data_IF_183542140301
#
_entry.id   IF_183542140301
#
_cell.length_a   1.000
_cell.length_b   1.000
_cell.length_c   1.000
_cell.angle_alpha   90.00
_cell.angle_beta   90.00
_cell.angle_gamma   90.00
#
_symmetry.space_group_name_H-M   'P 1'
#
loop_
_entity.id
_entity.type
_entity.pdbx_description
1 polymer ?
#
# COMPACT_ATOMS: atom_id res chain seq x y z
N UNK A 1 -14.87 -27.66 14.98
CA UNK A 1 -15.28 -29.16 15.32
C UNK A 1 -16.64 -28.77 16.62
N UNK A 2 -16.36 -28.40 17.76
CA UNK A 2 -17.44 -28.07 18.64
C UNK A 2 -18.34 -27.11 18.09
N UNK A 3 -18.44 -26.27 17.18
CA UNK A 3 -19.27 -24.73 16.82
C UNK A 3 -20.36 -25.17 15.84
N UNK A 4 -20.09 -26.77 15.06
CA UNK A 4 -21.43 -27.01 14.19
C UNK A 4 -22.52 -27.77 14.93
N UNK A 5 -21.51 -28.44 15.87
CA UNK A 5 -22.88 -29.05 16.73
C UNK A 5 -23.48 -28.06 17.89
N UNK A 6 -23.07 -26.99 18.12
CA UNK A 6 -24.10 -26.02 19.17
C UNK A 6 -24.85 -25.33 18.02
N UNK A 7 -24.32 -25.09 16.61
CA UNK A 7 -25.40 -24.51 15.63
C UNK A 7 -26.60 -25.40 15.41
N UNK A 8 -26.13 -27.00 15.12
CA UNK A 8 -27.38 -27.97 14.97
C UNK A 8 -28.00 -27.87 16.20
N UNK A 9 -27.87 -28.45 17.11
CA UNK A 9 -28.35 -28.36 18.52
C UNK A 9 -29.34 -27.15 18.98
N UNK A 10 -29.02 -25.80 18.19
CA UNK A 10 -29.74 -24.48 18.85
C UNK A 10 -30.79 -24.61 17.38
N UNK A 11 -30.44 -25.20 16.13
CA UNK A 11 -31.77 -25.17 15.06
C UNK A 11 -32.49 -26.51 15.74
N UNK A 12 -32.35 -28.04 16.16
CA UNK A 12 -32.91 -28.86 16.40
C UNK A 12 -34.03 -27.92 17.51
N UNK A 13 -33.68 -27.83 18.81
CA UNK A 13 -34.16 -26.54 19.86
C UNK A 13 -35.58 -25.84 18.59
N UNK A 14 -34.78 -24.88 18.37
CA UNK A 14 -35.92 -24.34 17.51
C UNK A 14 -36.89 -24.96 16.89
N UNK A 15 -36.67 -26.25 16.02
CA UNK A 15 -37.84 -27.16 15.52
C UNK A 15 -37.92 -27.88 16.59
N UNK A 16 -37.91 -27.96 17.57
CA UNK A 16 -38.61 -29.53 18.59
C UNK A 16 -39.59 -28.06 19.32
N UNK A 17 -38.90 -26.86 19.89
CA UNK A 17 -39.99 -25.82 19.80
C UNK A 17 -41.53 -25.54 19.62
N UNK A 18 -41.52 -25.63 18.30
CA UNK A 18 -42.55 -26.08 17.83
C UNK A 18 -43.78 -25.86 18.21
N UNK A 19 -43.51 -27.62 18.80
CA UNK A 19 -44.38 -28.31 19.23
C UNK A 19 -45.01 -27.92 20.75
N UNK A 20 -44.41 -27.26 21.66
CA UNK A 20 -44.66 -26.86 23.24
C UNK A 20 -45.75 -25.59 22.32
N UNK A 21 -45.21 -24.81 21.06
CA UNK A 21 -45.81 -23.26 20.96
C UNK A 21 -47.65 -23.97 20.42
N UNK A 22 -47.13 -24.88 19.62
CA UNK A 22 -48.69 -25.31 18.75
C UNK A 22 -49.83 -25.36 19.87
N UNK A 23 -49.19 -26.49 21.04
CA UNK A 23 -49.62 -27.15 21.92
C UNK A 23 -50.72 -25.96 22.86
N UNK A 24 -49.75 -24.88 23.27
CA UNK A 24 -49.67 -23.93 24.18
C UNK A 24 -51.18 -22.63 23.58
N UNK A 25 -50.55 -22.29 22.36
CA UNK A 25 -51.78 -21.68 21.03
C UNK A 25 -52.85 -22.18 21.70
N UNK A 26 -53.28 -23.66 20.98
CA UNK A 26 -54.42 -24.55 20.97
C UNK A 26 -55.22 -24.60 23.02
N UNK A 27 -54.27 -24.76 23.39
CA UNK A 27 -54.50 -24.28 24.91
C UNK A 27 -55.16 -22.87 25.57
N UNK A 28 -54.63 -22.16 24.95
CA UNK A 28 -54.98 -20.33 25.00
C UNK A 28 -56.29 -20.02 24.00
N UNK A 29 -56.64 -20.49 22.79
CA UNK A 29 -57.46 -20.53 22.25
C UNK A 29 -58.76 -19.94 22.32
N UNK A 30 -58.95 -20.81 23.05
CA UNK A 30 -60.38 -20.30 24.12
C UNK A 30 -60.54 -19.09 24.39
N UNK A 31 -59.65 -18.78 25.28
CA UNK A 31 -60.06 -17.16 26.42
C UNK A 31 -59.37 -16.01 25.21
N UNK A 32 -59.17 -16.43 24.15
CA UNK A 32 -58.71 -14.91 23.43
C UNK A 32 -59.76 -14.34 23.29
N UNK A 33 -61.23 -14.27 23.36
CA UNK A 33 -62.03 -13.65 22.98
C UNK A 33 -62.31 -12.81 24.20
N UNK A 34 -61.92 -12.89 25.21
CA UNK A 34 -61.91 -11.95 26.61
C UNK A 34 -60.69 -10.86 26.59
N UNK A 35 -59.69 -11.43 26.01
CA UNK A 35 -58.81 -10.28 25.88
C UNK A 35 -57.63 -10.79 27.09
N UNK A 36 -56.59 -9.92 27.31
CA UNK A 36 -55.49 -10.42 28.04
C UNK A 36 -55.78 -10.50 29.83
N UNK A 37 -56.80 -10.24 30.32
CA UNK A 37 -56.69 -10.81 31.44
C UNK A 37 -57.34 -12.07 31.86
N UNK A 38 -58.28 -12.43 30.71
CA UNK A 38 -58.92 -13.81 31.17
C UNK A 38 -58.27 -15.26 30.51
N UNK A 39 -56.73 -14.38 29.81
CA UNK A 39 -55.97 -15.00 29.04
C UNK A 39 -54.90 -15.36 30.53
N UNK A 40 -54.78 -14.72 31.14
CA UNK A 40 -54.07 -14.98 32.16
C UNK A 40 -54.50 -15.61 33.62
N UNK A 41 -55.93 -15.57 33.83
CA UNK A 41 -56.40 -16.24 35.01
C UNK A 41 -56.57 -17.57 34.50
N UNK A 42 -56.92 -17.93 33.25
CA UNK A 42 -56.93 -19.29 32.48
C UNK A 42 -55.53 -20.44 32.60
N UNK A 43 -54.27 -19.32 32.44
CA UNK A 43 -53.37 -19.32 32.10
C UNK A 43 -52.63 -20.24 33.43
N UNK A 44 -53.23 -20.32 34.54
CA UNK A 44 -52.56 -20.65 35.98
C UNK A 44 -53.54 -21.92 36.15
N UNK A 45 -54.50 -22.31 35.66
CA UNK A 45 -55.65 -23.37 35.43
C UNK A 45 -55.03 -24.45 34.31
N UNK A 46 -54.32 -23.81 33.13
CA UNK A 46 -54.06 -24.89 32.03
C UNK A 46 -53.36 -25.95 32.12
N UNK A 47 -52.37 -25.78 33.37
CA UNK A 47 -51.65 -27.07 33.45
C UNK A 47 -52.19 -27.88 34.72
N UNK A 48 -53.33 -27.78 35.09
CA UNK A 48 -54.17 -28.41 35.82
C UNK A 48 -54.76 -29.63 34.80
N UNK A 49 -55.01 -29.24 33.68
CA UNK A 49 -55.25 -30.40 32.63
C UNK A 49 -54.80 -29.53 31.23
N UNK A 50 -53.57 -30.70 31.36
CA UNK A 50 -53.02 -29.87 29.76
C UNK A 50 -53.53 -30.61 28.51
N UNK A 51 -54.06 -31.72 28.36
CA UNK A 51 -54.43 -32.05 27.45
C UNK A 51 -56.66 -31.73 27.20
N UNK A 52 -56.80 -31.05 27.89
CA UNK A 52 -58.62 -30.33 27.46
C UNK A 52 -58.30 -29.24 26.17
N UNK A 53 -58.20 -30.30 25.31
CA UNK A 53 -58.05 -28.91 23.71
C UNK A 53 -59.30 -28.56 23.30
N UNK A 54 -59.34 -27.45 23.50
CA UNK A 54 -60.64 -27.07 23.05
C UNK A 54 -61.01 -26.78 21.11
N UNK A 55 -61.18 -27.49 20.29
CA UNK A 55 -61.02 -26.65 18.90
C UNK A 55 -62.06 -25.31 18.94
N UNK A 56 -61.69 -24.37 18.93
CA UNK A 56 -62.88 -23.47 18.62
C UNK A 56 -62.29 -22.63 17.19
N UNK A 57 -63.32 -21.72 16.89
CA UNK A 57 -63.34 -20.85 15.26
C UNK A 57 -62.01 -19.99 15.58
N UNK A 58 -61.22 -19.45 16.93
CA UNK A 58 -59.72 -18.38 16.93
C UNK A 58 -58.97 -19.32 16.90
N UNK A 59 -58.73 -20.71 17.18
CA UNK A 59 -57.79 -21.58 17.37
C UNK A 59 -56.38 -21.37 16.54
N UNK A 60 -57.22 -21.47 14.88
CA UNK A 60 -55.83 -21.26 13.54
C UNK A 60 -55.39 -20.07 13.83
N UNK A 61 -56.10 -18.83 13.98
CA UNK A 61 -55.74 -17.69 14.18
C UNK A 61 -53.99 -17.37 14.99
N UNK A 62 -54.87 -17.88 16.02
CA UNK A 62 -54.12 -18.18 17.25
C UNK A 62 -52.58 -19.03 17.23
N UNK A 63 -52.78 -19.97 16.74
CA UNK A 63 -51.55 -20.61 16.56
C UNK A 63 -50.53 -20.32 15.57
N UNK A 64 -51.23 -19.35 14.17
CA UNK A 64 -50.46 -18.94 13.61
C UNK A 64 -49.78 -17.73 13.51
N UNK A 65 -50.23 -16.82 14.49
CA UNK A 65 -49.85 -16.00 15.64
C UNK A 65 -48.67 -16.07 16.34
N UNK A 66 -49.28 -17.07 16.92
CA UNK A 66 -48.01 -17.53 17.77
C UNK A 66 -46.22 -18.40 17.46
N UNK A 67 -47.26 -18.88 16.80
CA UNK A 67 -46.48 -19.44 15.70
C UNK A 67 -45.28 -18.60 14.92
N UNK A 68 -45.63 -17.33 14.17
CA UNK A 68 -45.01 -16.40 13.56
C UNK A 68 -44.22 -15.51 14.92
N UNK A 69 -44.95 -15.23 15.83
CA UNK A 69 -44.12 -14.41 17.31
C UNK A 69 -42.80 -15.55 17.65
N UNK A 70 -43.40 -16.47 17.51
CA UNK A 70 -42.06 -17.66 17.76
C UNK A 70 -40.58 -17.34 16.96
N UNK A 71 -41.35 -17.81 15.84
CA UNK A 71 -40.39 -17.63 14.47
C UNK A 71 -39.51 -16.56 14.47
N UNK A 72 -40.09 -15.27 14.67
CA UNK A 72 -39.33 -13.72 14.40
C UNK A 72 -38.94 -14.02 15.88
N UNK A 73 -38.68 -14.39 16.72
CA UNK A 73 -38.11 -14.74 18.19
C UNK A 73 -36.41 -15.32 17.61
N UNK A 74 -36.78 -16.64 17.47
CA UNK A 74 -35.84 -17.08 16.54
C UNK A 74 -35.05 -16.32 15.44
N UNK A 75 -35.49 -15.73 14.52
CA UNK A 75 -34.87 -14.61 13.86
C UNK A 75 -34.10 -14.24 14.25
N UNK A 76 -34.64 -12.89 15.45
CA UNK A 76 -33.59 -12.25 16.07
C UNK A 76 -32.64 -13.05 16.91
N UNK A 77 -32.68 -13.76 17.53
CA UNK A 77 -31.70 -14.83 18.32
C UNK A 77 -30.53 -15.18 17.45
N UNK A 78 -30.80 -15.67 16.06
CA UNK A 78 -29.51 -16.24 15.17
C UNK A 78 -29.08 -14.67 14.43
N UNK A 79 -30.11 -14.05 14.24
CA UNK A 79 -29.41 -12.64 13.97
C UNK A 79 -28.41 -11.71 14.71
N UNK A 80 -28.32 -11.62 16.58
CA UNK A 80 -28.11 -10.98 17.21
C UNK A 80 -26.86 -11.89 17.64
N UNK A 81 -26.78 -13.35 17.28
CA UNK A 81 -25.35 -14.09 17.35
C UNK A 81 -23.93 -13.30 16.92
N UNK A 82 -23.43 -12.71 17.99
CA UNK A 82 -21.60 -12.21 17.59
C UNK A 82 -20.99 -13.59 17.63
N UNK A 83 -19.92 -13.37 16.92
CA UNK A 83 -18.39 -14.22 17.12
C UNK A 83 -17.78 -14.10 18.03
N UNK A 84 -18.36 -14.28 19.31
CA UNK A 84 -17.33 -13.51 20.68
C UNK A 84 -16.67 -15.62 20.74
N UNK A 85 -15.05 -14.91 21.03
CA UNK A 85 -14.03 -15.67 21.29
C UNK A 85 -13.97 -15.91 22.64
N UNK A 86 -14.51 -16.34 23.36
CA UNK A 86 -14.91 -16.69 24.69
C UNK A 86 -13.40 -17.13 25.42
N UNK A 87 -13.03 -16.78 26.68
CA UNK A 87 -11.56 -17.30 26.88
C UNK A 87 -10.32 -17.26 26.55
N UNK A 88 -10.38 -16.72 25.29
CA UNK A 88 -9.12 -16.48 24.05
C UNK A 88 -8.68 -15.24 24.41
N UNK A 89 -8.79 -14.21 25.72
CA UNK A 89 -8.66 -12.65 25.82
C UNK A 89 -7.23 -12.30 25.73
N UNK A 90 -6.04 -13.51 26.06
CA UNK A 90 -4.62 -12.82 26.00
C UNK A 90 -4.61 -13.72 24.61
N UNK A 91 -5.14 -14.35 23.98
CA UNK A 91 -5.15 -14.90 22.14
C UNK A 91 -4.82 -16.22 22.29
N UNK A 92 -5.03 -16.72 21.51
CA UNK A 92 -5.05 -18.08 20.86
C UNK A 92 -4.42 -18.95 20.49
N UNK A 93 -3.30 -18.39 20.15
CA UNK A 93 -1.77 -18.94 19.34
C UNK A 93 -1.54 -20.31 19.81
N UNK A 94 -1.13 -21.11 19.03
CA UNK A 94 -0.27 -22.76 19.22
C UNK A 94 0.55 -23.21 18.66
N UNK A 95 1.24 -23.94 18.67
CA UNK A 95 1.70 -24.66 18.37
C UNK A 95 1.18 -25.50 16.57
N UNK A 96 1.35 -25.37 15.93
CA UNK A 96 1.10 -25.97 14.83
C UNK A 96 2.32 -27.34 14.23
N UNK A 97 1.24 -27.88 13.94
CA UNK A 97 2.04 -29.21 13.27
C UNK A 97 2.68 -28.73 11.59
N UNK A 98 3.74 -28.64 11.49
CA UNK A 98 4.54 -28.41 10.25
C UNK A 98 4.43 -28.48 8.98
N UNK A 99 3.97 -30.26 8.59
CA UNK A 99 3.09 -30.71 7.47
C UNK A 99 2.05 -30.48 7.99
N UNK A 100 1.53 -30.20 8.35
CA UNK A 100 -0.43 -29.56 8.40
C UNK A 100 -0.25 -28.55 7.88
N UNK A 101 0.58 -27.38 8.58
CA UNK A 101 0.58 -26.08 7.73
C UNK A 101 1.10 -25.95 6.74
N UNK A 102 2.14 -26.61 5.73
CA UNK A 102 3.14 -26.28 4.76
C UNK A 102 1.95 -27.30 3.55
N UNK A 103 1.32 -28.27 3.84
CA UNK A 103 -0.19 -28.65 3.51
C UNK A 103 -1.08 -27.82 2.87
N UNK A 104 -1.72 -26.73 3.80
CA UNK A 104 -2.39 -26.17 4.02
C UNK A 104 -2.22 -25.20 2.99
N UNK A 105 -1.10 -24.21 2.95
CA UNK A 105 -0.41 -23.07 2.24
C UNK A 105 0.33 -23.41 0.90
N UNK A 106 1.01 -24.30 1.09
CA UNK A 106 1.54 -24.81 -0.35
C UNK A 106 0.61 -24.75 -1.58
N UNK A 107 1.18 -24.33 -2.60
CA UNK A 107 1.30 -24.59 -4.04
C UNK A 107 1.83 -25.26 -4.80
N UNK A 108 0.88 -26.32 -6.00
CA UNK A 108 2.13 -26.57 -6.71
C UNK A 108 1.82 -25.24 -8.38
N UNK A 109 3.04 -25.80 -9.24
CA UNK A 109 4.00 -25.89 -9.16
C UNK A 109 4.85 -25.26 -7.61
N UNK A 110 6.14 -26.01 -7.62
CA UNK A 110 6.81 -25.43 -6.55
C UNK A 110 6.96 -23.55 -7.08
N UNK A 111 7.73 -23.17 -7.89
CA UNK A 111 7.60 -22.11 -8.49
C UNK A 111 6.44 -21.35 -8.28
N UNK A 112 5.66 -21.48 -7.66
CA UNK A 112 4.48 -20.70 -7.09
C UNK A 112 4.41 -20.03 -5.81
N UNK A 113 5.53 -20.30 -5.28
CA UNK A 113 5.25 -20.42 -3.71
C UNK A 113 6.94 -19.22 -3.29
N UNK A 114 6.56 -18.86 -1.95
CA UNK A 114 7.35 -17.98 -1.04
C UNK A 114 8.11 -19.18 -0.26
N UNK A 115 9.20 -19.05 0.02
CA UNK A 115 10.27 -19.80 1.48
C UNK A 115 9.94 -19.25 2.17
N UNK A 116 9.42 -19.96 3.70
CA UNK A 116 8.97 -19.35 4.86
C UNK A 116 10.48 -20.20 5.48
N UNK A 117 10.20 -21.33 5.88
CA UNK A 117 11.29 -22.10 6.24
C UNK A 117 11.70 -23.41 5.81
N UNK A 118 12.68 -24.10 6.21
CA UNK A 118 13.77 -25.31 5.34
C UNK A 118 12.11 -26.13 5.35
N UNK A 119 10.94 -26.14 5.71
CA UNK A 119 9.64 -26.88 5.46
C UNK A 119 8.35 -26.32 5.54
N UNK A 120 8.55 -25.12 5.78
CA UNK A 120 7.19 -24.30 4.85
C UNK A 120 7.13 -23.16 4.02
N UNK A 121 6.57 -23.37 3.05
CA UNK A 121 6.26 -22.21 1.71
C UNK A 121 4.77 -21.62 1.70
N UNK A 122 4.72 -20.57 1.69
CA UNK A 122 3.39 -20.12 1.19
C UNK A 122 3.12 -19.98 -0.28
N UNK A 123 1.96 -19.92 -0.81
CA UNK A 123 1.49 -20.26 -2.16
C UNK A 123 1.20 -18.73 -2.71
N UNK A 124 1.74 -17.90 -3.80
CA UNK A 124 1.80 -17.03 -4.18
C UNK A 124 0.18 -16.38 -4.47
N UNK A 125 -0.47 -17.32 -4.77
CA UNK A 125 -2.30 -16.50 -4.64
C UNK A 125 -2.55 -16.66 -3.38
N UNK A 126 -2.65 -15.24 -2.91
CA UNK A 126 -3.43 -14.71 -2.06
C UNK A 126 -4.88 -15.13 -1.72
N UNK A 127 -5.63 -15.35 -2.96
CA UNK A 127 -6.98 -15.24 -2.92
C UNK A 127 -7.21 -16.84 -2.18
N UNK A 128 -6.74 -17.47 -2.78
CA UNK A 128 -7.21 -19.11 -2.44
C UNK A 128 -6.82 -19.24 -0.76
N UNK A 129 -4.87 -18.78 -0.71
CA UNK A 129 -4.33 -19.06 0.79
C UNK A 129 -5.43 -17.98 1.91
N UNK A 130 -5.70 -17.27 1.24
CA UNK A 130 -6.59 -15.52 2.34
C UNK A 130 -5.18 -15.33 3.22
N UNK A 131 -4.50 -15.42 2.75
CA UNK A 131 -3.57 -14.15 3.54
C UNK A 131 -2.54 -13.48 3.01
N UNK A 132 -2.37 -12.51 3.64
CA UNK A 132 -0.99 -11.76 3.61
C UNK A 132 0.10 -12.09 3.05
N UNK A 133 0.82 -12.04 2.10
CA UNK A 133 2.02 -12.40 1.32
C UNK A 133 3.14 -11.26 2.18
N UNK A 134 3.13 -10.46 3.11
CA UNK A 134 3.90 -9.19 3.55
C UNK A 134 4.44 -10.42 4.67
N UNK A 135 5.75 -10.16 5.02
CA UNK A 135 6.72 -10.64 5.80
C UNK A 135 7.42 -10.07 6.00
N UNK A 136 8.07 -9.92 7.85
CA UNK A 136 8.54 -9.22 8.28
C UNK A 136 9.68 -10.20 9.12
N UNK A 137 10.96 -9.80 8.79
CA UNK A 137 11.74 -11.14 9.41
C UNK A 137 12.74 -10.21 10.40
N UNK A 138 12.63 -10.36 11.61
CA UNK A 138 13.55 -9.67 12.56
C UNK A 138 14.43 -10.31 13.47
N UNK A 139 15.53 -10.03 13.12
CA UNK A 139 16.72 -11.00 14.00
C UNK A 139 17.94 -9.53 13.94
N UNK A 140 19.02 -10.31 14.98
CA UNK A 140 19.86 -9.31 15.09
C UNK A 140 20.92 -8.89 14.28
N UNK A 141 22.29 -7.90 14.37
CA UNK A 141 23.14 -8.11 13.33
C UNK A 141 23.44 -9.54 13.43
N UNK A 142 24.25 -10.20 12.49
CA UNK A 142 24.82 -11.74 12.50
C UNK A 142 23.75 -12.23 12.65
N UNK A 143 22.24 -12.49 12.46
CA UNK A 143 21.39 -13.84 12.33
C UNK A 143 21.42 -14.10 11.04
N UNK A 144 21.87 -13.51 10.55
CA UNK A 144 21.83 -14.47 8.82
C UNK A 144 20.47 -14.48 8.06
N UNK A 145 20.16 -13.12 8.18
CA UNK A 145 18.49 -12.52 7.53
C UNK A 145 18.67 -12.66 6.50
N UNK A 146 19.42 -12.35 5.57
CA UNK A 146 20.12 -12.12 4.24
C UNK A 146 20.74 -12.95 3.81
N UNK A 147 21.44 -14.39 4.82
CA UNK A 147 21.66 -15.89 4.08
C UNK A 147 20.76 -16.95 4.25
N UNK A 148 19.43 -16.85 4.75
CA UNK A 148 18.73 -18.01 5.05
C UNK A 148 17.46 -17.49 5.29
N UNK A 149 17.05 -16.30 4.68
CA UNK A 149 15.72 -16.07 3.64
C UNK A 149 15.97 -14.95 2.36
N UNK A 150 16.67 -14.30 2.45
CA UNK A 150 16.68 -13.49 1.47
C UNK A 150 16.93 -13.92 -0.12
N UNK A 151 18.41 -14.09 0.11
CA UNK A 151 18.58 -14.79 -0.50
C UNK A 151 18.19 -16.23 -1.26
N UNK A 152 17.98 -17.52 -0.66
CA UNK A 152 16.79 -18.47 -0.92
C UNK A 152 15.52 -17.83 -1.29
N UNK A 153 14.97 -17.09 -0.88
CA UNK A 153 13.89 -16.78 -1.97
C UNK A 153 14.06 -16.31 -3.07
N UNK A 154 15.38 -15.32 -3.32
CA UNK A 154 15.73 -14.94 -4.62
C UNK A 154 16.27 -15.79 -5.73
N UNK A 155 16.50 -17.14 -5.24
CA UNK A 155 17.29 -18.21 -5.60
C UNK A 155 16.01 -19.16 -5.96
N UNK A 156 15.30 -19.19 -5.46
CA UNK A 156 14.10 -19.70 -5.66
C UNK A 156 13.49 -19.50 -6.90
N UNK A 157 13.34 -17.94 -7.59
CA UNK A 157 13.22 -17.46 -8.69
C UNK A 157 11.43 -18.19 -8.90
N UNK A 158 10.69 -17.75 -8.04
CA UNK A 158 9.03 -17.62 -8.37
C UNK A 158 8.70 -17.14 -9.11
N UNK A 159 7.41 -17.73 -9.40
CA UNK A 159 6.40 -16.91 -10.92
C UNK A 159 6.61 -15.24 -10.52
N UNK A 160 7.58 -14.28 -10.02
CA UNK A 160 7.26 -12.91 -9.77
C UNK A 160 8.41 -11.74 -10.13
N UNK A 161 8.83 -11.16 -10.53
CA UNK A 161 9.75 -10.15 -10.39
C UNK A 161 10.12 -9.70 -9.18
N UNK A 162 11.24 -9.61 -9.21
CA UNK A 162 11.87 -8.93 -7.32
C UNK A 162 12.30 -7.19 -7.70
N UNK A 163 12.34 -6.56 -6.52
CA UNK A 163 12.79 -5.57 -6.25
C UNK A 163 13.88 -5.82 -5.39
N UNK A 164 14.84 -5.44 -4.91
CA UNK A 164 15.92 -5.75 -3.88
C UNK A 164 16.73 -4.36 -3.44
N UNK A 165 16.06 -4.36 -2.41
CA UNK A 165 17.40 -3.05 -1.16
C UNK A 165 18.26 -3.90 -1.29
N UNK A 166 19.67 -3.84 -1.86
CA UNK A 166 21.11 -4.88 -1.93
C UNK A 166 22.19 -3.89 -0.92
N UNK A 167 22.07 -3.41 0.55
CA UNK A 167 23.25 -2.94 0.80
C UNK A 167 24.51 -3.70 1.03
N UNK A 168 25.52 -3.05 0.37
CA UNK A 168 26.58 -2.97 -0.30
C UNK A 168 27.28 -4.46 -1.75
N UNK A 169 25.59 -4.53 -2.01
CA UNK A 169 26.00 -5.62 -3.78
C UNK A 169 25.83 -7.08 -3.58
N UNK A 170 25.76 -7.43 -1.69
CA UNK A 170 26.12 -8.81 -1.61
C UNK A 170 25.37 -9.80 -2.10
N UNK A 171 23.55 -9.30 -2.43
CA UNK A 171 23.01 -9.88 -3.25
C UNK A 171 22.78 -9.98 -4.64
N UNK A 172 22.87 -9.20 -5.45
CA UNK A 172 23.40 -8.74 -6.72
C UNK A 172 24.13 -9.85 -7.57
N UNK A 173 25.83 -9.83 -6.63
CA UNK A 173 26.86 -10.56 -6.55
C UNK A 173 26.55 -12.01 -6.48
N UNK A 174 25.86 -12.59 -5.70
CA UNK A 174 25.27 -14.15 -5.36
C UNK A 174 24.31 -14.20 -6.10
N UNK A 175 23.51 -13.55 -6.73
CA UNK A 175 22.35 -14.01 -7.45
C UNK A 175 21.83 -13.55 -8.90
N UNK A 176 22.41 -12.33 -9.36
CA UNK A 176 22.06 -11.66 -10.66
C UNK A 176 22.70 -12.70 -11.51
N UNK A 177 23.89 -13.51 -11.80
CA UNK A 177 23.93 -14.57 -13.00
C UNK A 177 22.44 -15.64 -12.64
N UNK A 178 22.34 -15.91 -11.27
CA UNK A 178 21.17 -17.06 -11.31
C UNK A 178 20.16 -16.50 -11.90
N UNK A 179 19.90 -15.31 -11.56
CA UNK A 179 18.43 -14.67 -12.16
C UNK A 179 18.45 -14.43 -13.77
N UNK A 180 19.68 -14.15 -14.41
CA UNK A 180 19.68 -14.07 -15.82
C UNK A 180 19.29 -15.47 -16.46
N UNK A 181 19.85 -16.33 -15.75
CA UNK A 181 19.96 -17.77 -16.49
C UNK A 181 18.67 -18.59 -16.34
N UNK A 182 18.03 -18.24 -15.11
CA UNK A 182 16.45 -18.25 -15.09
C UNK A 182 15.12 -17.12 -15.68
N UNK A 183 15.84 -16.60 -16.75
CA UNK A 183 15.08 -15.96 -17.82
C UNK A 183 14.61 -14.12 -17.13
N UNK A 184 15.36 -14.10 -16.26
CA UNK A 184 14.86 -12.98 -15.82
C UNK A 184 16.06 -11.96 -16.73
N UNK A 185 15.14 -10.51 -17.01
CA UNK A 185 15.93 -9.20 -17.28
C UNK A 185 16.34 -8.51 -15.61
N UNK A 186 17.90 -8.53 -15.26
CA UNK A 186 18.30 -8.23 -14.48
C UNK A 186 18.76 -6.71 -15.02
N UNK A 187 18.17 -5.30 -13.87
CA UNK A 187 18.17 -4.31 -13.87
C UNK A 187 19.11 -3.60 -12.43
N UNK A 188 20.07 -2.82 -12.50
CA UNK A 188 20.13 -2.34 -11.12
C UNK A 188 20.75 -0.71 -11.26
N UNK A 189 19.89 -0.40 -10.20
CA UNK A 189 20.41 1.18 -10.03
C UNK A 189 21.60 0.96 -8.78
N UNK A 190 22.91 1.74 -8.94
CA UNK A 190 24.04 1.61 -8.61
C UNK A 190 24.31 2.86 -7.78
N UNK A 191 24.32 2.76 -6.62
CA UNK A 191 24.61 4.50 -5.77
C UNK A 191 26.33 4.28 -5.18
N UNK A 192 26.94 3.11 -5.37
CA UNK A 192 28.19 2.35 -4.80
C UNK A 192 28.94 3.27 -6.00
N UNK A 193 29.10 2.68 -7.35
CA UNK A 193 29.43 2.87 -8.57
C UNK A 193 28.92 3.04 -9.92
N UNK A 194 27.93 3.98 -9.34
CA UNK A 194 27.12 5.28 -10.27
C UNK A 194 27.18 5.21 -11.77
N UNK A 195 28.69 4.95 -12.36
CA UNK A 195 29.29 4.86 -13.48
C UNK A 195 28.94 3.40 -14.08
N UNK A 196 28.59 2.36 -13.66
CA UNK A 196 27.87 0.99 -14.24
C UNK A 196 26.54 0.73 -13.73
N UNK A 197 25.85 1.80 -13.31
CA UNK A 197 24.21 1.51 -13.27
C UNK A 197 23.16 1.68 -14.27
N UNK A 198 22.40 0.99 -14.59
CA UNK A 198 21.40 1.34 -15.59
C UNK A 198 21.04 3.05 -15.23
N UNK A 199 20.47 3.72 -16.01
CA UNK A 199 19.81 4.86 -15.98
C UNK A 199 18.41 4.80 -15.32
N UNK A 200 18.19 5.84 -14.40
CA UNK A 200 16.81 5.99 -14.06
C UNK A 200 16.15 7.65 -13.93
N UNK A 201 15.54 8.17 -14.73
CA UNK A 201 14.76 8.93 -14.70
C UNK A 201 13.48 9.21 -14.60
N UNK A 202 13.85 10.13 -13.27
CA UNK A 202 12.29 10.33 -12.99
C UNK A 202 11.05 10.93 -13.78
N UNK A 203 11.74 11.83 -14.28
CA UNK A 203 10.50 12.55 -15.62
C UNK A 203 9.55 11.29 -16.32
N UNK A 204 10.16 10.64 -16.92
CA UNK A 204 9.64 9.23 -17.65
C UNK A 204 8.50 8.58 -16.96
N UNK A 205 7.95 8.83 -15.44
CA UNK A 205 6.97 8.03 -15.00
C UNK A 205 5.86 9.42 -14.52
N UNK A 206 5.89 10.56 -15.36
CA UNK A 206 5.26 11.69 -14.90
C UNK A 206 4.09 11.70 -16.15
N UNK A 207 3.10 11.45 -15.00
CA UNK A 207 1.96 11.40 -16.44
C UNK A 207 0.79 12.80 -16.16
N UNK A 208 0.90 13.06 -14.79
CA UNK A 208 -0.52 14.24 -14.22
C UNK A 208 0.02 15.50 -13.53
N UNK A 209 -0.41 16.42 -13.09
CA UNK A 209 0.05 17.39 -12.08
C UNK A 209 0.39 16.94 -11.04
N UNK A 210 -0.10 15.69 -10.66
CA UNK A 210 -0.09 15.24 -8.87
C UNK A 210 1.17 14.40 -8.82
N UNK A 211 1.58 13.77 -10.37
CA UNK A 211 2.85 13.23 -10.15
C UNK A 211 3.56 14.28 -9.97
N UNK A 212 3.98 15.20 -10.47
CA UNK A 212 5.03 16.12 -10.25
C UNK A 212 4.75 16.91 -9.09
N UNK A 213 3.93 17.02 -7.98
CA UNK A 213 3.79 17.54 -6.92
C UNK A 213 3.82 16.30 -6.17
N UNK A 214 3.84 15.25 -6.06
CA UNK A 214 4.30 14.10 -5.83
C UNK A 214 5.96 13.60 -5.65
N UNK A 215 6.72 14.18 -7.07
CA UNK A 215 7.83 14.05 -6.83
C UNK A 215 8.64 15.22 -6.14
N UNK A 216 8.21 15.99 -6.15
CA UNK A 216 8.64 17.29 -5.72
C UNK A 216 8.85 17.00 -4.28
N UNK A 217 7.22 16.75 -3.66
CA UNK A 217 7.40 16.43 -2.59
C UNK A 217 8.18 15.78 -1.71
N UNK A 218 8.19 14.54 -2.72
CA UNK A 218 9.29 13.57 -1.76
C UNK A 218 10.74 13.80 -2.01
N UNK A 219 11.24 14.34 -3.14
CA UNK A 219 12.57 14.96 -3.03
C UNK A 219 12.45 16.22 -1.92
N UNK A 220 11.94 17.12 -1.24
CA UNK A 220 11.95 17.44 -0.59
C UNK A 220 12.02 16.89 0.50
N UNK A 221 10.97 16.11 0.91
CA UNK A 221 10.76 15.09 2.05
C UNK A 221 12.03 14.51 2.93
N UNK A 222 12.86 13.59 1.67
CA UNK A 222 13.86 12.71 1.32
C UNK A 222 15.03 13.30 1.01
N UNK A 223 15.15 14.80 1.09
CA UNK A 223 16.76 15.84 1.02
C UNK A 223 16.78 16.44 2.69
N UNK A 224 15.38 16.38 3.14
CA UNK A 224 15.59 17.20 4.79
C UNK A 224 15.98 15.99 5.54
N UNK A 225 17.21 16.45 6.43
CA UNK A 225 17.50 15.64 7.46
C UNK A 225 16.18 15.49 8.50
N UNK A 226 16.69 13.88 9.15
CA UNK A 226 16.17 13.53 10.39
C UNK A 226 15.90 14.44 11.53
N UNK A 227 15.06 15.05 11.47
CA UNK A 227 14.80 15.96 13.31
C UNK A 227 15.19 17.56 13.03
N UNK A 228 15.69 18.00 12.01
CA UNK A 228 15.37 19.27 11.28
C UNK A 228 13.86 19.84 10.58
N UNK A 229 13.24 20.15 11.71
CA UNK A 229 12.11 20.76 11.15
C UNK A 229 12.96 22.23 10.73
N UNK A 230 12.27 22.49 9.62
CA UNK A 230 13.03 24.20 9.28
C UNK A 230 12.36 25.06 10.65
N UNK A 231 12.90 26.06 10.98
CA UNK A 231 12.24 26.69 12.06
C UNK A 231 10.89 27.83 11.46
N UNK A 232 11.61 28.12 9.81
CA UNK A 232 10.73 29.03 9.01
C UNK A 232 10.54 27.50 7.80
N UNK A 233 9.13 27.45 7.49
CA UNK A 233 8.46 26.94 6.91
C UNK A 233 8.45 27.43 5.59
N UNK A 234 8.72 28.90 5.61
CA UNK A 234 8.34 29.54 4.47
C UNK A 234 9.59 29.12 2.81
N UNK A 235 10.63 28.86 3.28
CA UNK A 235 11.60 29.30 2.55
C UNK A 235 11.85 27.69 1.69
N UNK A 236 11.69 26.40 2.45
CA UNK A 236 11.00 25.21 1.86
C UNK A 236 9.91 25.29 0.64
N UNK A 237 9.26 25.76 1.45
CA UNK A 237 7.36 26.23 0.62
C UNK A 237 7.80 26.67 -0.42
N UNK A 238 8.79 28.06 -0.98
CA UNK A 238 8.66 28.69 -1.93
C UNK A 238 10.30 28.05 -2.78
N UNK A 239 10.68 27.58 -2.73
CA UNK A 239 12.04 26.99 -2.92
C UNK A 239 11.16 25.81 -3.35
N UNK A 240 10.42 24.92 -3.12
CA UNK A 240 9.39 23.75 -3.60
C UNK A 240 8.49 24.71 -4.92
N UNK A 241 7.93 25.53 -4.63
CA UNK A 241 6.92 26.07 -5.58
C UNK A 241 7.91 26.92 -7.14
N UNK A 242 9.40 27.10 -6.87
CA UNK A 242 10.04 27.39 -7.79
C UNK A 242 10.76 25.85 -8.54
N UNK A 243 10.77 25.04 -7.98
CA UNK A 243 10.84 23.69 -8.56
C UNK A 243 9.90 22.87 -9.13
N UNK A 244 8.25 23.41 -8.52
CA UNK A 244 7.45 22.85 -9.74
C UNK A 244 7.42 23.45 -10.49
N UNK A 245 7.35 24.97 -10.69
CA UNK A 245 7.21 25.84 -11.98
C UNK A 245 8.61 25.28 -13.34
N UNK A 246 9.81 24.69 -12.56
CA UNK A 246 10.63 23.77 -13.44
C UNK A 246 10.40 22.84 -13.89
N UNK A 247 9.71 21.88 -12.99
CA UNK A 247 9.50 20.44 -13.36
C UNK A 247 7.95 20.83 -14.49
N UNK A 248 7.48 21.70 -14.10
CA UNK A 248 5.94 21.61 -15.19
C UNK A 248 6.21 21.76 -16.54
N UNK A 249 7.47 23.19 -16.21
CA UNK A 249 7.80 23.62 -17.49
C UNK A 249 8.87 22.28 -18.20
N UNK A 250 9.94 21.90 -17.88
CA UNK A 250 10.40 20.49 -18.26
C UNK A 250 9.26 19.61 -19.07
N UNK A 251 8.40 19.22 -18.15
CA UNK A 251 7.70 17.76 -18.53
C UNK A 251 6.93 18.39 -19.56
N UNK A 252 6.14 19.53 -19.51
CA UNK A 252 5.04 20.13 -20.67
C UNK A 252 5.33 20.40 -22.15
N UNK A 253 6.74 21.30 -21.77
CA UNK A 253 7.22 22.26 -22.80
C UNK A 253 8.80 21.86 -23.40
N UNK A 254 9.57 21.29 -22.21
CA UNK A 254 11.01 20.84 -23.27
C UNK A 254 10.73 18.93 -23.99
N UNK A 255 11.50 19.29 -24.43
CA UNK A 255 11.72 17.72 -24.90
C UNK A 255 12.11 16.84 -24.26
N UNK A 256 11.95 15.76 -24.59
CA UNK A 256 11.94 14.53 -23.69
C UNK A 256 13.55 14.56 -23.55
N UNK A 257 14.54 14.34 -24.05
CA UNK A 257 15.80 14.87 -23.99
C UNK A 257 16.63 15.55 -23.09
N UNK A 258 15.45 16.83 -23.03
CA UNK A 258 16.16 17.60 -21.91
C UNK A 258 15.57 17.58 -20.41
N UNK A 259 14.14 16.59 -20.36
CA UNK A 259 13.28 16.31 -19.15
C UNK A 259 14.40 15.55 -18.22
N UNK A 260 15.21 16.15 -17.29
CA UNK A 260 16.06 16.07 -16.11
C UNK A 260 16.38 16.59 -15.09
N UNK A 261 16.79 16.30 -13.95
CA UNK A 261 17.55 17.07 -13.18
C UNK A 261 18.76 18.11 -13.79
N UNK A 262 19.51 17.66 -13.99
CA UNK A 262 20.56 18.50 -14.40
C UNK A 262 19.95 19.51 -15.55
N UNK A 263 19.09 19.42 -16.46
CA UNK A 263 18.39 20.96 -16.45
C UNK A 263 17.67 21.60 -15.41
N UNK A 264 16.91 21.14 -14.87
CA UNK A 264 16.67 21.94 -13.61
C UNK A 264 17.76 22.74 -13.06
N UNK A 265 19.12 22.35 -12.58
CA UNK A 265 20.12 22.86 -12.57
C UNK A 265 20.60 24.08 -13.42
N UNK A 266 20.37 23.11 -14.90
CA UNK A 266 20.93 24.86 -15.62
C UNK A 266 19.59 26.03 -15.57
N UNK A 267 18.68 25.52 -15.52
CA UNK A 267 17.66 26.44 -15.53
C UNK A 267 17.73 27.11 -14.07
N UNK A 268 18.00 26.83 -13.33
CA UNK A 268 17.88 27.21 -12.20
C UNK A 268 19.48 28.48 -11.81
N UNK A 269 20.30 27.99 -12.76
CA UNK A 269 21.42 28.98 -12.99
C UNK A 269 21.16 29.94 -13.56
N UNK A 270 20.70 29.87 -15.12
CA UNK A 270 20.08 30.66 -15.76
C UNK A 270 19.11 32.05 -15.09
N UNK A 271 18.52 31.72 -13.84
CA UNK A 271 17.83 32.61 -13.23
C UNK A 271 18.34 33.26 -12.16
N UNK A 272 20.07 32.99 -12.41
CA UNK A 272 20.82 33.60 -11.28
C UNK A 272 20.68 35.72 -11.37
N UNK A 273 20.51 36.11 -10.10
CA UNK A 273 20.13 37.51 -9.79
C UNK A 273 21.44 38.36 -9.45
N UNK A 274 22.11 38.67 -10.85
CA UNK A 274 23.33 39.28 -10.34
C UNK A 274 23.51 40.36 -9.60
N UNK A 275 22.91 41.34 -9.87
CA UNK A 275 22.79 42.53 -9.29
C UNK A 275 21.14 42.80 -8.72
N UNK A 276 21.05 42.71 -7.14
CA UNK A 276 19.89 43.51 -6.29
C UNK A 276 19.15 45.10 -6.70
N UNK A 277 20.39 45.62 -6.97
CA UNK A 277 19.94 47.20 -7.41
C UNK A 277 19.39 47.40 -8.68
N UNK A 278 19.47 46.99 -9.62
CA UNK A 278 19.44 46.85 -11.20
C UNK A 278 18.79 45.46 -11.66
N UNK A 279 17.83 44.86 -11.87
CA UNK A 279 17.00 43.73 -11.71
C UNK A 279 16.94 43.55 -13.40
N UNK A 280 17.61 43.51 -14.23
CA UNK A 280 17.62 42.81 -15.39
C UNK A 280 16.46 41.31 -15.92
N UNK A 281 15.90 41.47 -16.52
CA UNK A 281 15.28 39.85 -16.70
C UNK A 281 16.74 38.93 -17.20
N UNK A 282 16.40 38.12 -16.54
CA UNK A 282 17.26 36.56 -16.41
C UNK A 282 16.80 35.59 -17.68
N UNK A 283 18.09 35.25 -18.36
CA UNK A 283 17.13 34.27 -19.28
C UNK A 283 16.23 33.31 -18.79
N UNK A 284 16.10 32.97 -17.43
CA UNK A 284 14.61 32.61 -16.98
C UNK A 284 13.70 33.18 -16.80
N UNK A 285 13.83 34.15 -16.43
CA UNK A 285 12.93 35.19 -16.92
C UNK A 285 11.96 35.54 -18.29
N UNK A 286 12.67 35.23 -19.27
CA UNK A 286 12.01 35.79 -20.30
C UNK A 286 11.66 34.00 -20.94
N UNK A 287 12.38 33.26 -20.69
CA UNK A 287 11.92 31.95 -20.52
C UNK A 287 10.18 31.41 -20.29
N UNK A 288 9.90 32.09 -19.26
CA UNK A 288 8.75 32.15 -18.43
C UNK A 288 7.84 33.51 -19.17
N UNK A 289 8.20 34.39 -19.63
CA UNK A 289 7.61 35.33 -20.62
C UNK A 289 6.99 35.05 -21.87
N UNK A 290 7.76 34.21 -22.52
CA UNK A 290 7.49 34.06 -23.40
C UNK A 290 6.32 32.80 -23.30
N UNK A 291 6.34 31.79 -22.56
CA UNK A 291 5.64 31.01 -21.70
C UNK A 291 4.19 31.46 -21.57
N UNK A 292 4.08 32.78 -21.02
CA UNK A 292 2.86 33.52 -20.92
C UNK A 292 2.17 34.19 -22.33
N UNK A 293 3.36 34.56 -23.13
CA UNK A 293 2.85 34.67 -24.55
C UNK A 293 2.07 33.66 -25.19
N UNK A 294 2.57 32.49 -25.13
CA UNK A 294 1.75 31.37 -26.23
C UNK A 294 0.53 30.38 -25.30
N UNK A 295 1.06 30.90 -23.75
CA UNK A 295 -0.33 29.61 -23.25
C UNK A 295 -0.48 30.49 -21.50
N UNK A 296 -1.19 31.76 -21.34
CA UNK A 296 -1.19 32.68 -20.36
C UNK A 296 -1.89 31.73 -18.75
N UNK A 297 -2.15 30.42 -19.60
CA UNK A 297 -3.13 29.46 -18.23
C UNK A 297 -2.07 28.33 -17.77
N UNK A 298 -0.91 28.54 -18.47
CA UNK A 298 -0.19 27.52 -18.41
C UNK A 298 0.37 27.04 -16.26
N UNK A 299 0.33 25.98 -15.90
CA UNK A 299 0.66 25.57 -14.37
C UNK A 299 1.66 26.08 -14.22
N UNK A 300 3.04 25.56 -14.70
CA UNK A 300 4.01 26.18 -14.46
C UNK A 300 4.32 28.13 -14.77
N UNK A 301 3.80 28.79 -15.22
CA UNK A 301 3.50 30.04 -14.94
C UNK A 301 2.71 30.23 -13.50
N UNK A 302 1.87 29.87 -13.18
CA UNK A 302 1.20 29.75 -11.78
C UNK A 302 1.98 30.23 -10.43
N UNK A 303 3.09 28.38 -11.09
CA UNK A 303 3.97 28.18 -9.57
C UNK A 303 5.14 29.32 -9.84
N UNK A 304 5.56 29.86 -11.16
CA UNK A 304 6.49 30.72 -11.47
C UNK A 304 6.14 32.05 -11.04
N UNK A 305 5.10 32.90 -10.79
CA UNK A 305 4.45 34.06 -10.41
C UNK A 305 4.42 34.11 -8.83
N UNK A 306 3.84 32.48 -8.31
CA UNK A 306 3.83 32.55 -6.87
C UNK A 306 5.59 32.87 -6.24
N UNK A 307 6.36 32.51 -6.69
CA UNK A 307 7.65 32.53 -6.55
C UNK A 307 8.48 34.08 -6.70
N UNK A 308 8.03 34.61 -7.81
CA UNK A 308 8.59 35.63 -8.20
C UNK A 308 7.77 36.89 -7.47
N UNK A 309 7.05 37.21 -6.57
CA UNK A 309 6.12 37.92 -5.70
C UNK A 309 7.20 39.12 -5.02
N UNK A 310 8.15 38.15 -4.26
CA UNK A 310 9.20 38.90 -3.65
C UNK A 310 10.30 40.08 -4.11
N UNK A 311 10.89 40.14 -3.16
CA UNK A 311 12.20 41.34 -3.81
C UNK A 311 13.07 40.64 -4.15
N UNK A 312 13.77 41.47 -5.09
CA UNK A 312 15.15 40.33 -5.66
C UNK A 312 16.43 39.56 -4.49
N UNK A 313 16.37 40.29 -3.02
CA UNK A 313 16.60 39.16 -2.33
C UNK A 313 16.20 38.33 -1.66
N UNK A 314 15.04 38.34 -1.80
CA UNK A 314 14.31 37.30 -1.43
C UNK A 314 14.28 36.06 -2.32
N UNK A 315 14.18 36.15 -3.73
CA UNK A 315 14.18 35.89 -4.63
C UNK A 315 15.59 34.72 -4.77
N UNK A 316 16.67 35.75 -4.84
CA UNK A 316 17.92 34.81 -4.54
C UNK A 316 18.01 33.50 -3.50
N UNK A 317 17.93 34.25 -2.06
CA UNK A 317 17.53 33.21 -1.07
C UNK A 317 16.98 32.28 -1.11
N UNK A 318 15.62 31.96 -1.82
CA UNK A 318 15.26 30.90 -2.22
C UNK A 318 15.58 30.18 -3.10
N UNK A 319 16.37 31.00 -4.71
CA UNK A 319 16.98 30.34 -5.70
C UNK A 319 18.34 29.20 -4.70
N UNK A 320 19.58 30.30 -3.48
CA UNK A 320 20.20 29.28 -2.91
C UNK A 320 19.33 28.11 -2.23
N UNK A 321 18.43 28.66 -1.19
CA UNK A 321 17.50 27.39 -1.20
C UNK A 321 17.50 26.65 -1.56
N UNK A 322 16.94 26.26 -3.07
CA UNK A 322 16.86 24.99 -3.75
C UNK A 322 18.04 24.55 -4.35
N UNK A 323 19.23 25.57 -4.75
CA UNK A 323 20.32 24.87 -4.99
C UNK A 323 21.03 24.63 -4.04
N UNK A 324 20.96 24.71 -2.56
CA UNK A 324 21.12 23.86 -1.79
C UNK A 324 20.77 22.24 -1.64
N UNK A 325 19.59 22.20 -2.01
CA UNK A 325 18.35 20.78 -1.80
C UNK A 325 18.70 20.25 -2.99
N UNK A 326 18.90 20.60 -4.15
CA UNK A 326 19.41 19.83 -5.56
C UNK A 326 20.77 19.26 -5.54
N UNK A 327 22.09 20.00 -4.42
CA UNK A 327 23.53 20.28 -4.91
C UNK A 327 24.16 18.79 -5.04
N UNK A 328 23.44 17.82 -4.93
CA UNK A 328 23.52 16.54 -4.87
C UNK A 328 23.56 16.25 -6.84
N UNK A 329 22.67 16.69 -7.44
CA UNK A 329 22.68 16.59 -8.90
C UNK A 329 23.60 17.69 -9.49
N UNK A 330 24.62 18.42 -9.20
CA UNK A 330 25.82 18.61 -10.11
C UNK A 330 27.04 17.72 -9.94
N UNK A 331 26.96 16.53 -9.64
CA UNK A 331 27.63 15.31 -9.28
C UNK A 331 27.53 15.23 -10.71
N UNK A 332 28.75 14.94 -11.65
CA UNK A 332 28.48 14.51 -12.75
C UNK A 332 28.07 12.73 -13.14
N UNK A 333 28.24 12.15 -11.81
CA UNK A 333 27.87 10.71 -11.67
C UNK A 333 26.40 10.68 -11.68
N UNK A 334 26.04 11.84 -10.88
CA UNK A 334 24.18 11.48 -10.41
C UNK A 334 23.85 12.27 -11.78
N UNK A 335 24.21 13.20 -12.59
CA UNK A 335 23.42 13.63 -13.26
C UNK A 335 23.26 12.58 -14.70
N UNK A 336 24.60 11.79 -14.99
CA UNK A 336 24.66 10.73 -15.74
C UNK A 336 23.66 9.23 -15.87
N UNK A 337 23.54 9.63 -14.27
CA UNK A 337 22.98 8.16 -13.68
C UNK A 337 21.23 8.79 -13.76
N UNK A 338 21.15 9.71 -13.74
CA UNK A 338 19.59 10.50 -14.10
C UNK A 338 19.13 11.17 -15.41
N UNK A 339 20.41 10.93 -16.51
CA UNK A 339 19.90 11.68 -17.63
C UNK A 339 18.91 10.62 -18.68
N UNK A 340 18.67 9.42 -18.53
CA UNK A 340 17.85 8.71 -19.36
C UNK A 340 17.14 7.62 -18.66
N UNK A 341 16.17 6.72 -18.79
CA UNK A 341 15.18 5.70 -18.14
C UNK A 341 15.54 4.48 -18.95
N UNK A 342 16.34 3.21 -18.08
CA UNK A 342 16.56 2.11 -18.50
C UNK A 342 15.60 0.85 -18.00
N UNK A 343 15.18 1.68 -16.06
CA UNK A 343 14.49 1.00 -15.60
C UNK A 343 13.09 0.18 -15.90
N UNK A 344 12.79 0.89 -16.75
CA UNK A 344 11.22 0.82 -17.30
C UNK A 344 10.08 -0.29 -16.21
N UNK A 345 10.05 0.78 -15.59
CA UNK A 345 9.40 0.59 -13.94
C UNK A 345 8.07 -0.23 -13.72
N UNK A 346 7.18 -0.10 -15.25
CA UNK A 346 6.24 -0.35 -15.31
C UNK A 346 5.99 -2.43 -15.62
N UNK A 347 7.10 -2.52 -16.83
CA UNK A 347 6.98 -4.18 -17.00
C UNK A 347 7.44 -5.13 -15.86
N UNK A 348 7.76 -4.27 -14.66
CA UNK A 348 8.22 -5.31 -13.20
C UNK A 348 6.83 -6.38 -13.35
N UNK A 349 5.64 -5.60 -13.29
CA UNK A 349 4.45 -6.24 -13.21
C UNK A 349 3.91 -7.03 -14.41
N UNK A 350 4.87 -7.14 -15.45
CA UNK A 350 3.66 -7.65 -17.11
C UNK A 350 5.04 -8.78 -17.19
N UNK A 351 6.05 -8.58 -16.85
CA UNK A 351 7.54 -9.50 -17.26
C UNK A 351 7.90 -9.92 -16.13
N UNK A 352 9.01 -11.13 -16.10
CA UNK A 352 10.17 -11.55 -15.52
C UNK A 352 11.30 -10.49 -15.28
N UNK A 353 11.15 -9.51 -14.17
CA UNK A 353 12.46 -8.07 -14.30
C UNK A 353 13.00 -8.30 -12.58
N UNK A 354 14.36 -8.71 -12.41
CA UNK A 354 14.95 -8.55 -10.95
C UNK A 354 15.73 -7.20 -11.08
N UNK A 355 15.07 -5.86 -10.16
CA UNK A 355 15.32 -4.89 -9.88
C UNK A 355 16.89 -4.37 -8.95
N UNK A 356 17.64 -4.48 -9.07
CA UNK A 356 18.44 -4.62 -7.43
C UNK A 356 18.80 -3.05 -7.34
N UNK A 357 18.52 -2.21 -6.06
CA UNK A 357 18.85 -1.12 -5.56
C UNK A 357 19.78 -1.26 -4.97
N UNK A 358 21.48 -1.10 -5.34
CA UNK A 358 23.04 -0.92 -4.30
C UNK A 358 22.79 0.24 -3.99
N UNK A 359 22.64 0.45 -2.28
CA UNK A 359 23.69 1.37 -1.48
C UNK A 359 24.55 0.92 -0.48
N UNK A 360 25.16 2.36 -0.84
CA UNK A 360 26.19 2.08 0.54
C UNK A 360 25.94 2.30 1.97
N UNK A 361 26.38 1.41 2.57
CA UNK A 361 25.96 0.67 3.80
C UNK A 361 26.31 1.95 5.14
N UNK A 362 27.52 2.72 5.13
CA UNK A 362 28.08 3.99 5.40
C UNK A 362 27.68 5.15 5.00
N UNK A 363 26.92 5.30 4.29
CA UNK A 363 26.69 6.89 3.33
C UNK A 363 25.07 6.51 3.14
N UNK A 364 24.52 8.34 3.83
CA UNK A 364 23.01 8.02 3.17
C UNK A 364 22.68 9.04 2.09
N UNK A 365 23.75 9.73 2.00
CA UNK A 365 23.76 10.79 0.82
C UNK A 365 22.76 10.94 -0.18
N UNK A 366 22.77 9.35 -0.82
CA UNK A 366 22.02 9.37 -2.18
C UNK A 366 20.67 8.68 -1.93
N UNK A 367 20.18 8.07 -0.63
CA UNK A 367 18.91 7.47 -0.28
C UNK A 367 17.68 7.69 -0.76
N UNK A 368 17.64 9.19 -0.89
CA UNK A 368 16.75 9.63 -1.62
C UNK A 368 16.23 9.45 -2.98
N UNK A 369 17.16 8.53 -3.80
CA UNK A 369 16.57 8.62 -5.49
C UNK A 369 15.70 7.37 -4.94
N UNK A 370 16.50 6.63 -4.32
CA UNK A 370 15.67 5.27 -3.94
C UNK A 370 14.68 5.18 -3.32
N UNK A 371 13.98 6.41 -2.52
CA UNK A 371 12.77 6.90 -1.99
C UNK A 371 12.05 7.54 -2.97
N UNK A 372 12.35 7.68 -4.14
CA UNK A 372 11.64 8.55 -5.25
C UNK A 372 11.45 6.78 -6.25
N UNK A 373 12.56 6.54 -6.78
CA UNK A 373 12.10 5.46 -7.53
C UNK A 373 10.91 4.19 -6.60
N UNK A 374 11.11 3.73 -5.04
CA UNK A 374 10.00 3.28 -4.65
C UNK A 374 8.78 3.79 -4.84
N UNK A 375 8.87 5.40 -4.97
CA UNK A 375 7.24 5.99 -4.95
C UNK A 375 6.39 5.63 -6.37
N UNK A 376 7.81 6.05 -7.22
CA UNK A 376 7.21 5.90 -8.60
C UNK A 376 7.13 4.39 -9.16
N UNK A 377 7.92 3.62 -8.57
CA UNK A 377 7.69 2.15 -8.90
C UNK A 377 6.27 2.02 -7.77
N UNK A 378 5.78 2.01 -6.89
CA UNK A 378 4.20 1.51 -6.32
C UNK A 378 3.05 2.41 -7.55
N UNK A 379 3.32 3.16 -7.68
CA UNK A 379 2.46 4.91 -8.80
C UNK A 379 2.34 3.63 -10.24
N UNK A 380 3.28 3.43 -10.40
CA UNK A 380 3.36 2.45 -12.21
C UNK A 380 2.89 0.93 -11.68
N UNK A 381 3.21 0.31 -10.84
CA UNK A 381 2.68 -0.94 -10.28
C UNK A 381 0.64 -0.76 -10.07
N UNK A 382 0.72 -0.15 -8.98
CA UNK A 382 -0.73 0.37 -8.95
C UNK A 382 -2.16 1.12 -10.32
N UNK A 383 -1.17 1.60 -11.10
CA UNK A 383 -1.86 2.43 -12.21
C UNK A 383 -1.77 1.02 -12.95
N UNK A 384 -0.63 0.27 -13.42
CA UNK A 384 -0.88 -0.83 -14.22
C UNK A 384 -2.00 -1.77 -13.67
N UNK A 385 -2.08 -1.89 -12.61
CA UNK A 385 -3.09 -2.87 -11.80
C UNK A 385 -4.25 -2.84 -12.08
N UNK A 386 -4.77 -1.37 -11.60
CA UNK A 386 -6.24 -0.89 -11.71
C UNK A 386 -6.61 -0.28 -13.28
N UNK A 387 -5.82 0.18 -14.01
CA UNK A 387 -5.91 0.90 -14.85
C UNK A 387 -6.28 -0.08 -16.65
N UNK A 388 -5.19 -1.08 -16.40
CA UNK A 388 -4.43 -2.17 -17.67
C UNK A 388 -4.99 -3.40 -17.26
N UNK A 389 -4.97 -3.76 -15.83
CA UNK A 389 -4.73 -5.00 -16.00
C UNK A 389 -6.53 -5.55 -15.17
N UNK A 390 -6.87 -5.11 -14.47
CA UNK A 390 -8.58 -4.93 -13.86
C UNK A 390 -8.49 -5.02 -12.34
N UNK A 391 -7.20 -4.97 -11.95
CA UNK A 391 -7.09 -5.16 -10.33
C UNK A 391 -6.29 -6.17 -10.20
N UNK A 392 -5.50 -6.72 -11.04
CA UNK A 392 -4.03 -7.43 -10.49
C UNK A 392 -3.18 -7.73 -11.14
N UNK A 393 -1.88 -7.27 -10.96
CA UNK A 393 -1.07 -7.70 -12.22
C UNK A 393 -0.69 -8.81 -12.79
N UNK A 394 -0.59 -9.02 -14.31
CA UNK A 394 -0.01 -10.72 -14.57
C UNK A 394 1.42 -11.16 -14.20
N UNK A 395 2.20 -10.28 -13.66
CA UNK A 395 3.14 -10.84 -12.82
C UNK A 395 3.51 -10.48 -11.63
N UNK A 396 3.28 -11.07 -10.41
CA UNK A 396 3.38 -10.52 -8.85
C UNK A 396 4.50 -9.82 -8.87
N UNK A 397 4.81 -8.62 -8.07
CA UNK A 397 5.95 -7.78 -7.96
C UNK A 397 6.80 -8.29 -5.99
N UNK A 398 7.74 -8.47 -5.72
CA UNK A 398 8.21 -9.31 -4.39
C UNK A 398 9.21 -8.11 -3.89
N UNK A 399 9.06 -7.30 -3.59
CA UNK A 399 9.62 -6.57 -2.55
C UNK A 399 10.50 -7.31 -1.51
N UNK A 400 11.94 -7.17 -1.75
CA UNK A 400 12.95 -7.51 -1.07
C UNK A 400 13.77 -6.53 -0.10
N UNK A 401 13.29 -5.98 0.87
CA UNK A 401 13.94 -5.20 1.79
C UNK A 401 14.69 -5.32 2.45
N UNK A 402 16.30 -5.97 2.37
CA UNK A 402 16.77 -6.05 3.40
C UNK A 402 17.42 -4.69 4.00
N UNK A 403 17.51 -4.78 5.31
CA UNK A 403 17.60 -3.25 6.22
C UNK A 403 16.41 -2.37 5.60
N UNK A 404 15.29 -2.57 5.83
CA UNK A 404 14.05 -2.38 5.87
C UNK A 404 14.48 -0.53 6.30
N UNK A 405 14.99 -0.54 7.56
CA UNK A 405 14.85 0.27 8.60
C UNK A 405 16.28 1.67 7.91
N UNK A 406 17.28 1.41 7.20
CA UNK A 406 17.87 2.12 6.72
C UNK A 406 18.31 2.56 5.28
N UNK A 407 17.31 2.20 4.35
CA UNK A 407 17.09 2.49 3.07
C UNK A 407 16.07 2.83 2.67
N UNK A 408 14.70 3.22 3.97
CA UNK A 408 13.40 3.77 3.49
C UNK A 408 13.36 4.53 4.24
N UNK A 409 12.22 5.83 3.70
CA UNK A 409 11.80 7.17 4.42
C UNK A 409 10.49 6.85 4.53
N UNK A 410 9.62 7.77 5.63
CA UNK A 410 8.48 7.22 6.05
C UNK A 410 7.35 7.00 5.76
N UNK A 411 7.75 7.80 4.34
CA UNK A 411 6.23 7.58 3.11
C UNK A 411 5.95 6.08 2.57
N UNK A 412 7.23 5.09 2.27
CA UNK A 412 7.41 3.95 1.98
C UNK A 412 6.32 2.79 2.52
N UNK A 413 6.48 2.79 3.86
CA UNK A 413 5.23 2.07 4.74
C UNK A 413 3.53 2.58 4.16
N UNK A 414 3.23 3.62 3.92
CA UNK A 414 2.09 3.68 3.63
C UNK A 414 1.56 3.51 2.19
N UNK A 415 2.52 3.45 1.00
CA UNK A 415 2.10 2.84 -0.36
C UNK A 415 2.59 1.51 -0.21
N UNK A 416 3.46 1.01 0.80
CA UNK A 416 2.99 -0.83 0.77
C UNK A 416 2.20 -1.17 1.57
N UNK A 417 1.44 -0.58 2.08
CA UNK A 417 -0.28 -0.92 2.83
C UNK A 417 0.04 -0.79 3.96
N UNK A 418 1.57 -0.60 4.83
CA UNK A 418 1.33 -0.72 6.03
C UNK A 418 0.77 0.15 6.45
N UNK A 419 -0.58 0.52 6.27
CA UNK A 419 -1.73 1.46 7.25
C UNK A 419 -2.37 0.18 8.04
N UNK A 420 -2.74 1.05 9.15
CA UNK A 420 -3.26 0.59 10.38
C UNK A 420 -4.75 -0.18 9.69
N UNK A 421 -5.19 0.09 8.74
CA UNK A 421 -6.36 -0.75 8.43
C UNK A 421 -6.13 -2.24 7.62
N UNK A 422 -4.69 -2.60 6.88
CA UNK A 422 -4.56 -4.00 6.46
C UNK A 422 -4.22 -4.69 7.49
N UNK A 423 -4.50 -4.79 8.87
CA UNK A 423 -4.46 -5.89 9.86
C UNK A 423 -5.86 -6.67 9.95
N UNK A 424 -6.73 -6.76 9.34
CA UNK A 424 -8.23 -6.36 9.92
C UNK A 424 -9.00 -8.05 9.21
#
# INVERSE_FOLDING_TARGET
MKRDNDRQTAIILSIVGIVPVIWLSLLIAPSISGGLPEIAANLATLFDNPFSIKLCGDSLKTVLILLLCYGMGIGIYFSTRKNYRRREEHGSAKWGNVRAIDKKYRQKPLSENKLMTQNVCIGLNAKKHRRNLNTLVCGGSGAGKTRFYAKPNIMNAARNSYVILDPKGEILRDTGHLLEKKGYEVRVLDLISMEKSHCYNPFVYLQNDNDVQKLVTNLFKSTTPKGSQSNDPFWDTAASMLLLALVFYLHYEAPPEEQNFAMVMEMLRAGAIEDEDDPSPSPLDNLFSDLMIDNPDHIALKYYHSYHSGSSKTLKSIQITLAARLEKFNLESLAALTSADELDLQSLGEKKVALFALIPDNDSSFNFLVSILYTQLFQQLFYAADHIHGGCLPMPVHFMMDEFANGVTRSTPKTVGITDKSVA
#
